data_IF_103569070528
#
_entry.id   IF_103569070528
#
_cell.length_a   1.000
_cell.length_b   1.000
_cell.length_c   1.000
_cell.angle_alpha   90.00
_cell.angle_beta   90.00
_cell.angle_gamma   90.00
#
_symmetry.space_group_name_H-M   'P 1'
#
loop_
_entity.id
_entity.type
_entity.pdbx_description
1 polymer ?
#
# COMPACT_ATOMS: atom_id res chain seq x y z
N UNK A 1 -9.29 3.92 -5.34
CA UNK A 1 -11.22 4.82 -5.85
C UNK A 1 -11.28 4.83 -4.10
N UNK A 2 -11.14 6.27 -3.76
CA UNK A 2 -11.03 6.43 -2.62
C UNK A 2 -12.36 6.38 -1.80
N UNK A 3 -13.15 5.76 -0.56
CA UNK A 3 -13.98 5.51 -0.43
C UNK A 3 -14.54 6.54 0.71
N UNK A 4 -15.84 7.85 -0.12
CA UNK A 4 -15.85 8.40 0.75
C UNK A 4 -16.49 8.09 2.18
N UNK A 5 -16.33 7.61 3.09
CA UNK A 5 -16.73 7.01 4.14
C UNK A 5 -17.20 8.12 5.28
N UNK A 6 -18.53 8.74 5.83
CA UNK A 6 -19.29 9.23 6.69
C UNK A 6 -19.60 8.95 7.94
N UNK A 7 -19.72 7.65 8.13
CA UNK A 7 -20.00 6.90 9.66
C UNK A 7 -19.32 5.50 9.31
N UNK A 8 -19.23 4.94 10.45
CA UNK A 8 -18.41 3.50 10.40
C UNK A 8 -19.01 2.84 11.88
N UNK A 9 -19.51 1.58 11.74
CA UNK A 9 -20.27 1.15 13.21
C UNK A 9 -19.45 -0.04 13.68
N UNK A 10 -18.62 -0.64 14.22
CA UNK A 10 -18.19 -1.77 14.36
C UNK A 10 -19.27 -3.22 15.01
N UNK A 11 -19.62 -4.01 14.01
CA UNK A 11 -20.51 -4.91 14.55
C UNK A 11 -20.00 -6.19 15.60
N UNK A 12 -18.49 -6.95 15.07
CA UNK A 12 -18.60 -8.07 15.45
C UNK A 12 -16.71 -8.06 14.96
N UNK A 13 -15.63 -7.99 16.30
CA UNK A 13 -14.45 -8.59 15.89
C UNK A 13 -13.74 -8.37 14.44
N UNK A 14 -13.38 -7.26 14.03
CA UNK A 14 -12.86 -6.06 12.84
C UNK A 14 -13.92 -6.59 11.81
N UNK A 15 -14.73 -6.93 11.94
CA UNK A 15 -16.10 -6.08 11.22
C UNK A 15 -16.66 -4.46 11.11
N UNK A 16 -16.67 -3.58 10.51
CA UNK A 16 -17.24 -2.51 10.19
C UNK A 16 -18.36 -2.55 9.38
N UNK A 17 -19.37 -2.04 9.82
CA UNK A 17 -20.77 -1.45 8.62
C UNK A 17 -19.93 0.36 8.44
N UNK A 18 -20.02 0.67 7.37
CA UNK A 18 -19.93 1.91 6.58
C UNK A 18 -21.36 2.38 5.77
N UNK A 19 -21.27 3.71 5.69
CA UNK A 19 -22.56 4.33 4.82
C UNK A 19 -21.44 5.83 4.28
N UNK A 20 -21.19 5.44 2.74
CA UNK A 20 -21.05 6.26 2.16
C UNK A 20 -21.75 8.03 2.37
N UNK A 21 -21.46 8.96 1.61
CA UNK A 21 -21.76 10.32 1.50
C UNK A 21 -23.06 10.00 0.56
N UNK A 22 -23.04 9.19 -0.37
CA UNK A 22 -24.41 8.83 -1.43
C UNK A 22 -25.31 7.85 -0.30
N UNK A 23 -25.84 6.84 -1.62
CA UNK A 23 -26.78 5.98 -1.48
C UNK A 23 -26.26 4.59 -1.01
N UNK A 24 -24.80 4.48 -0.56
CA UNK A 24 -24.46 3.16 -0.74
C UNK A 24 -24.29 3.21 1.10
N UNK A 25 -23.87 1.69 1.42
CA UNK A 25 -24.07 0.72 2.27
C UNK A 25 -23.41 -0.45 2.22
N UNK A 26 -22.06 -0.28 3.38
CA UNK A 26 -21.26 -1.54 3.05
C UNK A 26 -20.80 -2.15 3.96
N UNK A 27 -20.35 -3.44 4.19
CA UNK A 27 -19.55 -4.20 4.84
C UNK A 27 -17.79 -3.64 4.90
N UNK A 28 -16.97 -3.56 5.44
CA UNK A 28 -15.44 -3.57 5.58
C UNK A 28 -14.78 -4.10 6.98
N UNK A 29 -13.75 -5.10 6.01
CA UNK A 29 -13.23 -5.85 7.47
C UNK A 29 -11.62 -5.05 7.26
N UNK A 30 -11.12 -5.27 9.09
CA UNK A 30 -9.83 -4.74 9.39
C UNK A 30 -8.86 -5.64 9.33
N UNK A 31 -7.84 -5.44 8.72
CA UNK A 31 -7.37 -4.15 8.53
C UNK A 31 -7.56 -3.32 6.96
N UNK A 32 -7.99 -2.53 7.15
CA UNK A 32 -8.90 -1.94 5.87
C UNK A 32 -7.68 -2.18 4.40
N UNK A 33 -8.54 -2.80 3.85
CA UNK A 33 -7.53 -3.53 2.35
C UNK A 33 -8.58 -2.94 1.45
N UNK A 34 -7.94 -2.49 0.15
CA UNK A 34 -8.72 -1.94 -0.92
C UNK A 34 -9.98 -3.28 -1.67
N UNK A 35 -9.81 -4.46 -1.32
CA UNK A 35 -10.45 -5.90 -1.65
C UNK A 35 -11.14 -5.83 -0.75
N UNK A 36 -11.31 -5.86 0.78
CA UNK A 36 -12.39 -6.31 1.61
C UNK A 36 -13.29 -5.30 2.53
N UNK A 37 -13.52 -4.67 1.17
CA UNK A 37 -14.69 -3.89 1.21
C UNK A 37 -16.35 -4.83 0.21
N UNK A 38 -17.65 -4.33 0.73
CA UNK A 38 -18.39 -4.32 -0.13
C UNK A 38 -19.39 -3.49 -0.29
N UNK A 39 -20.40 -2.76 -0.91
CA UNK A 39 -21.16 -1.29 -0.80
C UNK A 39 -22.13 -2.09 -2.07
N UNK A 40 -23.72 -1.79 -1.57
CA UNK A 40 -25.18 -2.18 -2.24
C UNK A 40 -25.29 -0.76 -2.14
N UNK A 41 -26.33 -0.87 -3.20
CA UNK A 41 -27.10 0.65 -3.43
C UNK A 41 -28.41 0.47 -1.79
N UNK A 42 -28.54 0.65 -0.73
CA UNK A 42 -28.93 0.53 0.26
C UNK A 42 -30.63 1.52 0.27
N UNK A 43 -30.77 2.53 -0.70
CA UNK A 43 -31.28 3.36 -0.11
C UNK A 43 -31.73 3.95 -1.79
N UNK A 44 -32.77 4.73 -2.13
CA UNK A 44 -33.16 5.81 -3.66
C UNK A 44 -32.15 6.80 -2.98
N UNK A 45 -31.98 7.45 -2.14
CA UNK A 45 -31.58 8.61 -1.41
C UNK A 45 -30.72 8.60 -0.50
N UNK A 46 -29.89 10.11 -0.44
CA UNK A 46 -28.64 9.63 0.70
C UNK A 46 -29.30 9.26 1.96
N UNK A 47 -28.16 8.22 2.75
CA UNK A 47 -28.73 7.47 3.88
C UNK A 47 -28.27 8.78 5.09
N UNK A 48 -29.67 8.50 5.83
CA UNK A 48 -29.55 9.75 6.92
C UNK A 48 -28.51 9.23 7.99
N UNK A 49 -29.09 8.15 8.10
CA UNK A 49 -28.33 7.37 9.33
C UNK A 49 -28.40 5.37 9.28
N UNK A 50 -27.31 4.72 9.85
CA UNK A 50 -27.00 3.93 9.76
C UNK A 50 -26.79 3.15 11.36
N UNK A 51 -27.36 2.46 12.17
CA UNK A 51 -27.19 1.53 12.97
C UNK A 51 -26.76 0.22 12.71
N UNK A 52 -26.28 -0.69 14.04
CA UNK A 52 -25.96 -1.51 14.30
C UNK A 52 -26.49 -2.32 15.17
N UNK A 53 -27.31 -3.43 15.23
CA UNK A 53 -27.64 -3.98 16.57
C UNK A 53 -26.24 -4.72 17.30
N UNK A 54 -26.64 -4.83 18.56
CA UNK A 54 -25.81 -4.96 19.54
C UNK A 54 -25.22 -6.66 19.48
N UNK A 55 -25.78 -7.48 18.84
CA UNK A 55 -24.95 -8.50 18.30
C UNK A 55 -24.47 -9.04 16.96
N UNK A 56 -24.40 -7.27 16.48
CA UNK A 56 -23.63 -7.39 14.88
C UNK A 56 -24.26 -8.16 13.56
N UNK A 57 -25.71 -8.88 14.32
CA UNK A 57 -25.78 -9.41 13.03
C UNK A 57 -26.98 -8.66 11.65
N UNK A 58 -27.59 -7.33 12.41
CA UNK A 58 -29.03 -6.37 11.71
C UNK A 58 -28.04 -5.35 12.03
N UNK A 59 -28.04 -4.89 10.84
CA UNK A 59 -28.38 -3.33 10.58
C UNK A 59 -29.07 -2.63 10.23
N UNK A 60 -29.82 -1.35 10.43
CA UNK A 60 -30.76 -0.71 10.26
C UNK A 60 -29.95 0.71 9.65
N UNK A 61 -30.89 0.68 8.37
CA UNK A 61 -30.88 2.23 7.54
C UNK A 61 -31.75 2.71 7.00
N UNK A 62 -31.36 4.11 7.69
CA UNK A 62 -32.78 5.04 7.50
C UNK A 62 -32.37 5.76 6.29
N UNK A 63 -33.23 6.52 5.11
CA UNK A 63 -33.17 7.29 4.50
C UNK A 63 -33.70 8.79 4.65
N UNK A 64 -33.74 10.04 4.25
CA UNK A 64 -33.46 11.47 4.76
C UNK A 64 -34.44 11.79 4.30
N UNK A 65 -35.52 11.19 3.07
CA UNK A 65 -36.45 11.69 2.48
C UNK A 65 -37.33 11.37 1.80
N UNK A 66 -37.89 9.61 1.76
CA UNK A 66 -38.42 9.05 1.66
C UNK A 66 -39.16 7.94 3.28
N UNK A 67 -39.00 7.93 4.03
CA UNK A 67 -38.92 8.12 5.23
C UNK A 67 -38.80 6.06 5.43
N UNK A 68 -37.97 5.77 4.31
CA UNK A 68 -37.59 4.20 4.00
C UNK A 68 -36.52 3.56 5.31
N UNK A 69 -36.96 3.04 6.22
CA UNK A 69 -36.12 2.16 7.08
C UNK A 69 -35.96 0.55 6.40
N UNK A 70 -34.59 0.11 5.99
CA UNK A 70 -34.45 -1.23 5.54
C UNK A 70 -33.73 -1.68 6.88
N UNK A 71 -33.93 -3.04 7.21
CA UNK A 71 -33.57 -4.19 8.12
C UNK A 71 -32.80 -4.97 7.23
N UNK A 72 -31.67 -4.96 7.30
CA UNK A 72 -30.63 -5.75 7.01
C UNK A 72 -29.88 -7.28 7.88
N UNK A 73 -29.68 -8.44 7.53
CA UNK A 73 -29.32 -9.30 7.84
C UNK A 73 -27.34 -9.46 7.89
N UNK A 74 -26.89 -9.54 8.53
CA UNK A 74 -25.44 -9.61 8.12
C UNK A 74 -25.20 -10.67 8.57
N UNK A 75 -24.29 -11.19 7.18
CA UNK A 75 -23.78 -12.69 7.48
C UNK A 75 -22.15 -12.58 7.46
N UNK A 76 -21.24 -12.48 8.38
CA UNK A 76 -20.04 -12.33 8.50
C UNK A 76 -19.20 -13.37 7.74
N UNK A 77 -19.68 -14.54 7.90
CA UNK A 77 -18.86 -15.76 7.37
C UNK A 77 -18.88 -15.72 6.05
N UNK A 78 -20.19 -15.58 4.95
CA UNK A 78 -20.77 -15.23 3.94
C UNK A 78 -19.65 -14.14 3.10
N UNK A 79 -19.64 -13.17 4.29
CA UNK A 79 -19.02 -11.65 3.59
C UNK A 79 -17.15 -11.90 3.54
N UNK A 80 -16.85 -12.85 4.28
CA UNK A 80 -15.26 -13.08 4.39
C UNK A 80 -15.03 -14.17 3.19
N UNK A 81 -15.80 -15.03 3.37
CA UNK A 81 -15.66 -16.17 2.01
C UNK A 81 -16.02 -15.31 0.64
N UNK A 82 -16.95 -14.29 0.61
CA UNK A 82 -16.71 -14.10 -0.70
C UNK A 82 -15.90 -12.71 -0.94
N UNK A 83 -15.42 -11.90 0.08
CA UNK A 83 -14.00 -11.30 0.33
C UNK A 83 -12.67 -12.24 -0.38
N UNK A 84 -12.83 -13.22 0.33
CA UNK A 84 -11.21 -14.04 0.04
C UNK A 84 -11.60 -14.69 -1.38
N UNK A 85 -12.46 -15.35 -1.53
CA UNK A 85 -12.62 -15.58 -3.11
C UNK A 85 -12.85 -14.36 -4.20
N UNK A 86 -12.63 -13.37 -3.88
CA UNK A 86 -12.82 -11.96 -4.83
C UNK A 86 -11.19 -11.49 -4.35
N UNK A 87 -10.56 -12.19 -3.63
CA UNK A 87 -9.05 -11.64 -3.22
C UNK A 87 -7.94 -11.55 -4.71
N UNK A 88 -7.20 -10.61 -4.34
CA UNK A 88 -6.28 -10.16 -6.02
C UNK A 88 -5.50 -11.22 -6.34
N UNK A 89 -5.40 -12.55 -5.69
CA UNK A 89 -4.89 -13.48 -6.60
C UNK A 89 -4.70 -13.43 -8.44
N UNK A 90 -6.64 -13.30 -8.81
CA UNK A 90 -6.82 -13.35 -10.46
C UNK A 90 -5.76 -12.08 -10.81
N UNK A 91 -5.15 -11.02 -10.30
CA UNK A 91 -4.01 -9.82 -11.15
C UNK A 91 -3.08 -10.58 -11.36
N UNK A 92 -2.52 -11.73 -10.88
CA UNK A 92 -1.17 -11.92 -10.68
C UNK A 92 -1.42 -13.43 -11.68
N UNK A 93 -0.75 -13.66 -12.64
CA UNK A 93 -0.37 -14.79 -13.29
C UNK A 93 0.54 -15.93 -12.38
N UNK A 94 0.08 -17.26 -12.46
CA UNK A 94 1.09 -17.99 -12.56
C UNK A 94 2.54 -18.23 -12.59
N UNK A 95 2.81 -17.38 -14.08
CA UNK A 95 4.34 -16.90 -14.44
C UNK A 95 5.03 -15.61 -13.30
N UNK A 96 3.88 -14.29 -13.27
CA UNK A 96 3.89 -13.63 -12.00
C UNK A 96 4.20 -14.25 -10.72
N UNK A 97 4.06 -14.93 -10.34
CA UNK A 97 4.04 -15.69 -8.86
C UNK A 97 5.06 -16.44 -9.10
N UNK A 98 5.59 -17.23 -9.64
CA UNK A 98 6.85 -17.68 -10.20
C UNK A 98 8.17 -16.98 -9.79
N UNK A 99 7.85 -15.98 -10.58
CA UNK A 99 8.86 -14.52 -10.03
C UNK A 99 9.09 -14.28 -9.13
N UNK A 100 7.45 -13.63 -8.20
CA UNK A 100 7.76 -13.52 -6.57
C UNK A 100 8.29 -14.42 -6.04
N UNK A 101 8.22 -15.73 -5.66
CA UNK A 101 8.78 -16.96 -5.74
C UNK A 101 10.43 -16.87 -5.32
N UNK A 102 10.73 -16.68 -6.57
CA UNK A 102 12.33 -16.05 -6.57
C UNK A 102 12.94 -15.13 -5.85
N UNK A 103 11.93 -14.43 -6.10
CA UNK A 103 12.84 -12.97 -4.78
C UNK A 103 12.66 -13.48 -3.20
N UNK A 104 11.31 -14.04 -2.90
CA UNK A 104 11.29 -14.93 -1.67
C UNK A 104 12.59 -15.46 -1.13
N UNK A 105 12.52 -16.51 -2.27
CA UNK A 105 13.71 -17.52 -2.05
C UNK A 105 14.95 -16.55 -1.66
N UNK A 106 15.55 -15.86 -2.33
CA UNK A 106 16.48 -14.60 -2.67
C UNK A 106 16.61 -14.04 -0.98
N UNK A 107 15.87 -13.19 -0.70
CA UNK A 107 15.56 -12.39 0.66
C UNK A 107 15.84 -13.78 1.76
N UNK A 108 15.55 -14.98 2.11
CA UNK A 108 15.60 -15.95 2.92
C UNK A 108 17.21 -16.25 2.90
N UNK A 109 18.19 -16.26 1.77
CA UNK A 109 19.23 -16.64 2.17
C UNK A 109 20.22 -15.65 3.00
N UNK A 110 19.26 -14.88 3.55
CA UNK A 110 20.08 -13.97 4.37
C UNK A 110 19.59 -14.04 5.88
N UNK A 111 18.62 -14.78 5.79
CA UNK A 111 18.17 -15.46 7.76
C UNK A 111 18.97 -16.96 7.23
N UNK A 112 19.59 -16.77 8.30
CA UNK A 112 20.71 -18.47 8.63
C UNK A 112 19.53 -19.35 9.21
N UNK A 113 18.77 -19.59 9.28
CA UNK A 113 17.27 -20.19 9.98
C UNK A 113 17.01 -20.89 8.41
N UNK A 114 17.50 -21.78 7.66
CA UNK A 114 17.05 -22.00 6.32
C UNK A 114 15.37 -22.40 6.57
N UNK A 115 14.28 -22.01 6.52
CA UNK A 115 12.98 -22.33 6.41
C UNK A 115 12.71 -23.43 5.52
N UNK A 116 12.06 -24.68 6.27
CA UNK A 116 11.51 -25.75 5.25
C UNK A 116 11.07 -25.58 4.30
N UNK A 117 10.72 -24.07 4.25
CA UNK A 117 9.39 -24.09 2.91
C UNK A 117 9.97 -22.28 2.22
N UNK A 118 11.08 -22.34 1.61
CA UNK A 118 12.23 -21.59 0.80
C UNK A 118 11.07 -21.08 -0.63
N UNK A 119 10.91 -19.82 -0.64
CA UNK A 119 10.05 -19.50 -1.29
C UNK A 119 8.70 -19.85 -1.61
N UNK A 120 8.28 -20.24 -0.39
CA UNK A 120 6.62 -20.39 -0.06
C UNK A 120 5.96 -19.51 0.58
N UNK A 121 7.24 -19.10 1.85
CA UNK A 121 7.19 -17.93 3.00
C UNK A 121 8.32 -17.26 3.04
N UNK A 122 7.80 -16.08 3.73
CA UNK A 122 9.03 -14.98 4.03
C UNK A 122 9.18 -14.82 5.51
N UNK A 123 9.88 -14.34 6.17
CA UNK A 123 9.88 -13.17 7.05
C UNK A 123 9.57 -12.15 7.36
N UNK A 124 8.65 -11.71 7.67
CA UNK A 124 7.97 -10.39 8.13
C UNK A 124 8.68 -8.90 8.07
N UNK A 125 9.80 -8.95 8.24
CA UNK A 125 10.65 -8.58 8.22
C UNK A 125 11.62 -7.94 7.26
N UNK A 126 11.44 -8.92 5.55
CA UNK A 126 11.70 -9.20 4.62
C UNK A 126 10.89 -8.67 3.84
N UNK A 127 9.48 -8.55 4.28
CA UNK A 127 8.30 -7.61 2.95
C UNK A 127 8.40 -6.94 2.37
N UNK A 128 9.37 -5.80 2.84
CA UNK A 128 9.31 -4.58 2.27
C UNK A 128 11.03 -4.47 1.37
N UNK A 129 11.67 -5.46 1.63
CA UNK A 129 13.14 -5.51 0.94
C UNK A 129 12.32 -6.62 -0.68
N UNK A 130 11.40 -7.70 -0.24
CA UNK A 130 11.09 -8.25 -1.46
C UNK A 130 10.25 -7.20 -2.26
N UNK A 131 9.44 -6.06 -1.78
CA UNK A 131 8.56 -5.10 -2.36
C UNK A 131 9.24 -4.49 -2.96
N UNK A 132 10.49 -3.73 -2.65
CA UNK A 132 11.63 -2.81 -3.43
C UNK A 132 12.26 -3.95 -4.33
N UNK A 133 12.65 -5.44 -4.67
CA UNK A 133 13.14 -6.18 -5.78
C UNK A 133 12.56 -6.13 -6.68
N UNK A 134 10.55 -5.98 -6.28
CA UNK A 134 9.70 -6.16 -7.14
C UNK A 134 9.78 -4.74 -7.69
N UNK A 135 10.36 -3.84 -7.91
CA UNK A 135 9.61 -2.41 -7.76
C UNK A 135 9.11 -1.54 -7.63
N UNK A 136 8.65 -1.65 -6.11
CA UNK A 136 7.63 -1.08 -5.34
C UNK A 136 8.49 -0.40 -4.56
N UNK A 137 8.43 0.99 -4.26
CA UNK A 137 9.56 1.67 -3.34
C UNK A 137 8.24 2.78 -2.55
N UNK A 138 8.09 1.67 -1.14
CA UNK A 138 6.99 2.82 -0.48
C UNK A 138 7.56 3.78 0.36
N UNK A 139 7.14 4.33 0.95
CA UNK A 139 7.53 5.93 1.42
C UNK A 139 8.20 5.22 2.82
N UNK A 140 8.72 5.92 3.63
CA UNK A 140 8.57 5.60 5.42
C UNK A 140 7.10 5.27 6.26
N UNK A 141 6.30 6.68 5.89
CA UNK A 141 5.22 6.16 6.17
C UNK A 141 4.19 4.95 5.38
N UNK A 142 4.72 4.35 4.28
CA UNK A 142 3.50 3.32 3.82
C UNK A 142 4.34 2.01 4.70
N UNK A 143 5.76 2.30 4.84
CA UNK A 143 6.54 0.92 5.56
C UNK A 143 5.72 0.45 6.94
N UNK A 144 5.88 2.17 7.89
CA UNK A 144 5.38 2.20 9.07
C UNK A 144 3.48 1.17 9.02
N UNK A 145 3.07 1.42 8.03
CA UNK A 145 1.70 1.65 7.88
C UNK A 145 1.87 -0.49 7.35
N UNK A 146 2.79 -0.78 6.49
CA UNK A 146 2.53 -2.37 6.15
C UNK A 146 3.16 -3.04 7.50
N UNK A 147 3.63 -2.54 7.76
CA UNK A 147 4.39 -3.19 9.32
C UNK A 147 3.30 -3.68 10.56
N UNK A 148 2.76 -2.59 10.80
CA UNK A 148 1.39 -2.39 11.28
C UNK A 148 0.39 -3.37 10.70
N UNK A 149 -0.27 -3.37 9.42
CA UNK A 149 -1.02 -4.18 8.64
C UNK A 149 -0.48 -5.93 8.66
N UNK A 150 0.79 -6.19 8.92
CA UNK A 150 1.59 -7.60 9.23
C UNK A 150 1.34 -7.53 10.78
N UNK A 151 1.75 -6.91 11.72
CA UNK A 151 1.29 -6.64 13.36
C UNK A 151 -0.23 -7.28 13.71
N UNK A 152 -0.91 -6.68 13.16
CA UNK A 152 -2.68 -6.92 13.09
C UNK A 152 -2.86 -8.00 12.53
N UNK A 153 -2.51 -8.84 11.40
CA UNK A 153 -2.74 -10.04 10.92
C UNK A 153 -2.34 -11.34 11.63
N UNK A 154 -0.90 -11.21 12.17
CA UNK A 154 -0.64 -11.90 13.30
C UNK A 154 -1.48 -12.02 14.29
N UNK A 155 -1.50 -10.90 15.37
CA UNK A 155 -2.52 -10.74 16.06
C UNK A 155 -3.45 -9.38 16.18
N UNK A 156 -4.83 -9.64 15.76
CA UNK A 156 -5.51 -8.93 15.51
C UNK A 156 -5.82 -7.96 17.06
N UNK A 157 -5.48 -8.44 18.15
CA UNK A 157 -6.17 -8.29 19.35
C UNK A 157 -4.78 -7.30 20.10
N UNK A 158 -3.28 -7.48 19.54
CA UNK A 158 -2.47 -6.72 19.64
C UNK A 158 -2.33 -5.49 18.77
N UNK A 159 -3.09 -4.45 19.29
CA UNK A 159 -2.84 -2.66 19.49
C UNK A 159 -3.01 -2.38 17.71
N UNK A 160 -3.73 -1.42 17.93
CA UNK A 160 -3.70 0.00 17.58
C UNK A 160 -2.56 0.81 18.21
N UNK A 161 -1.21 0.19 17.29
CA UNK A 161 0.05 0.58 17.78
C UNK A 161 0.01 2.03 17.76
N UNK A 162 0.08 2.85 19.33
CA UNK A 162 0.61 4.14 19.20
C UNK A 162 1.90 4.70 18.98
N UNK A 163 3.00 3.52 18.55
CA UNK A 163 4.16 3.44 18.26
C UNK A 163 4.19 2.66 17.03
N UNK A 164 5.22 3.01 16.05
CA UNK A 164 5.89 2.57 15.13
C UNK A 164 5.82 1.11 15.61
N UNK A 165 5.83 -0.42 14.48
CA UNK A 165 6.34 -1.42 15.28
C UNK A 165 7.71 -1.71 15.04
N UNK A 166 8.37 -2.72 16.09
CA UNK A 166 9.87 -2.93 16.17
C UNK A 166 9.90 -4.02 15.94
N UNK A 167 11.54 -4.21 15.45
CA UNK A 167 11.96 -5.43 14.08
C UNK A 167 11.47 -6.05 15.37
N UNK A 168 11.70 -7.25 16.72
CA UNK A 168 11.57 -8.36 17.39
C UNK A 168 10.19 -8.40 16.91
N UNK A 169 9.25 -7.62 16.27
CA UNK A 169 7.28 -7.75 16.37
C UNK A 169 7.41 -8.47 14.54
N UNK A 170 8.51 -8.20 13.85
CA UNK A 170 8.50 -9.18 12.58
C UNK A 170 8.83 -9.88 12.33
N UNK A 171 9.08 -11.27 13.68
CA UNK A 171 9.95 -12.12 13.32
C UNK A 171 9.43 -13.58 12.64
N UNK A 172 7.85 -13.23 12.91
CA UNK A 172 6.94 -14.17 12.06
C UNK A 172 6.99 -14.58 10.64
N UNK A 173 6.63 -15.62 10.59
CA UNK A 173 6.46 -15.85 8.44
C UNK A 173 5.05 -15.95 8.12
N UNK A 174 5.20 -14.71 6.83
CA UNK A 174 3.48 -15.10 5.50
C UNK A 174 4.00 -15.74 4.86
N UNK A 175 2.70 -16.11 3.90
CA UNK A 175 2.76 -17.32 3.12
C UNK A 175 3.11 -16.18 1.69
N UNK A 176 3.48 -16.50 0.60
CA UNK A 176 2.91 -15.83 -0.63
C UNK A 176 1.68 -15.46 -1.20
N UNK A 177 0.75 -15.97 -0.66
CA UNK A 177 -0.83 -15.30 -0.85
C UNK A 177 -0.97 -14.12 0.03
N UNK A 178 -0.55 -14.05 0.97
CA UNK A 178 -1.02 -13.19 2.06
C UNK A 178 0.29 -11.93 1.34
N UNK A 179 1.39 -12.24 0.96
CA UNK A 179 2.73 -11.18 0.74
C UNK A 179 1.88 -10.51 -0.80
N UNK A 180 1.04 -11.65 -1.54
CA UNK A 180 0.78 -11.17 -2.71
C UNK A 180 -0.52 -9.74 -2.50
N UNK A 181 -0.95 -9.91 -1.16
CA UNK A 181 -2.23 -9.28 -0.94
C UNK A 181 -2.07 -7.71 -0.42
N UNK A 182 -0.74 -7.98 0.14
CA UNK A 182 -0.30 -6.63 0.64
C UNK A 182 0.52 -6.13 0.00
N UNK A 183 1.00 -6.73 -1.39
CA UNK A 183 1.60 -5.95 -2.57
C UNK A 183 0.35 -5.16 -3.02
N UNK A 184 -0.79 -5.68 -3.53
CA UNK A 184 -1.69 -5.12 -4.41
C UNK A 184 -2.25 -4.00 -3.16
N UNK A 185 -2.30 -4.06 -2.08
CA UNK A 185 -3.04 -3.23 -1.41
C UNK A 185 -2.36 -1.80 -1.12
N UNK A 186 -1.13 -1.95 -1.33
CA UNK A 186 0.33 -1.00 -1.14
C UNK A 186 0.32 -0.03 -2.51
N UNK A 187 0.90 -1.33 -3.63
CA UNK A 187 0.95 -0.76 -4.76
C UNK A 187 -0.26 -0.11 -5.38
N UNK A 188 0.09 0.94 -5.40
CA UNK A 188 -0.88 1.87 -6.11
C UNK A 188 -1.57 1.06 -8.14
N UNK A 189 -2.53 1.09 -8.17
CA UNK A 189 -3.02 0.35 -9.47
C UNK A 189 -2.41 1.16 -10.77
N UNK A 190 -2.04 2.30 -10.30
CA UNK A 190 -1.80 3.07 -12.25
C UNK A 190 -0.09 3.68 -12.04
N UNK A 191 0.74 3.25 -10.69
CA UNK A 191 2.03 3.87 -10.84
C UNK A 191 3.24 3.26 -11.31
N UNK A 192 3.01 2.86 -12.61
CA UNK A 192 4.50 2.88 -13.51
C UNK A 192 4.97 3.62 -13.97
N UNK A 193 5.75 4.57 -13.21
CA UNK A 193 6.84 5.39 -13.15
C UNK A 193 6.97 6.17 -14.19
N UNK A 194 6.23 6.32 -15.47
CA UNK A 194 6.99 7.29 -16.65
C UNK A 194 7.78 7.90 -16.40
N UNK A 195 8.85 8.37 -17.59
CA UNK A 195 9.51 9.29 -17.74
C UNK A 195 8.39 11.02 -18.25
N UNK A 196 7.49 10.38 -18.13
CA UNK A 196 6.35 11.95 -18.36
C UNK A 196 6.22 12.36 -16.53
N UNK A 197 5.59 11.28 -15.67
CA UNK A 197 5.85 11.32 -14.55
C UNK A 197 6.47 12.23 -13.58
N UNK A 198 8.26 11.56 -13.69
CA UNK A 198 9.22 12.29 -13.26
C UNK A 198 9.33 13.30 -13.74
N UNK A 199 9.10 13.74 -14.95
CA UNK A 199 9.78 15.08 -15.74
C UNK A 199 8.66 15.70 -15.19
N UNK A 200 7.37 16.02 -14.82
CA UNK A 200 6.11 16.99 -14.17
C UNK A 200 6.59 16.54 -12.78
N UNK A 201 7.09 15.89 -12.09
CA UNK A 201 7.54 15.69 -10.71
C UNK A 201 8.54 16.59 -10.41
N UNK A 202 9.52 16.63 -11.10
CA UNK A 202 10.93 17.46 -11.27
C UNK A 202 10.61 19.30 -11.41
N UNK A 203 9.60 19.36 -12.45
CA UNK A 203 8.86 20.72 -12.72
C UNK A 203 7.93 21.15 -11.36
N UNK A 204 7.83 20.20 -10.85
CA UNK A 204 6.71 20.74 -9.61
C UNK A 204 7.05 21.16 -8.60
N UNK A 205 8.65 20.71 -8.31
CA UNK A 205 9.92 20.30 -7.37
C UNK A 205 10.40 21.45 -7.64
N UNK A 206 11.06 22.82 -8.55
CA UNK A 206 12.07 23.27 -8.63
C UNK A 206 11.25 24.74 -8.93
N UNK A 207 10.03 24.84 -9.43
CA UNK A 207 9.45 25.91 -10.12
C UNK A 207 10.59 26.82 -11.12
N UNK A 208 11.41 25.80 -11.70
CA UNK A 208 12.57 26.64 -12.30
C UNK A 208 13.86 25.54 -12.50
N UNK A 209 14.28 24.95 -13.00
CA UNK A 209 15.31 24.36 -13.31
C UNK A 209 16.93 24.05 -12.72
N UNK A 210 17.02 24.85 -11.69
CA UNK A 210 18.18 24.58 -11.05
C UNK A 210 18.53 23.47 -9.76
N UNK A 211 19.97 22.86 -9.98
CA UNK A 211 20.47 21.53 -8.76
C UNK A 211 19.54 21.91 -7.39
N UNK A 212 20.58 23.17 -6.97
CA UNK A 212 20.39 23.49 -5.88
C UNK A 212 18.93 23.33 -5.05
N UNK A 213 17.92 23.50 -6.16
CA UNK A 213 16.81 23.91 -5.53
C UNK A 213 16.14 22.33 -5.22
N UNK A 214 16.58 21.45 -6.60
CA UNK A 214 16.33 19.93 -6.25
C UNK A 214 16.52 19.36 -4.88
N UNK A 215 17.88 19.57 -4.72
CA UNK A 215 18.96 19.23 -3.34
C UNK A 215 18.12 19.90 -1.83
N UNK A 216 17.75 21.39 -2.57
CA UNK A 216 17.09 21.86 -1.17
C UNK A 216 15.56 21.50 -0.91
N UNK A 217 15.24 20.56 -2.05
CA UNK A 217 13.46 20.46 -2.11
C UNK A 217 13.46 19.03 -1.18
N UNK A 218 14.65 18.30 -1.60
CA UNK A 218 14.90 16.63 -0.92
C UNK A 218 15.00 16.87 0.43
N UNK A 219 16.26 17.60 0.79
CA UNK A 219 15.91 18.13 2.05
C UNK A 219 15.03 18.72 2.99
N UNK A 220 14.22 19.20 2.26
CA UNK A 220 12.78 20.27 3.19
C UNK A 220 11.40 19.41 3.15
N UNK A 221 11.28 18.82 1.93
CA UNK A 221 9.90 18.46 1.82
C UNK A 221 9.76 17.24 1.77
N UNK A 222 8.76 16.57 2.47
CA UNK A 222 8.12 14.97 2.25
C UNK A 222 9.28 14.34 3.04
N UNK A 223 9.69 13.47 2.59
CA UNK A 223 10.43 12.27 3.65
C UNK A 223 12.38 12.96 3.48
N UNK A 224 12.59 13.86 4.55
CA UNK A 224 13.72 14.48 4.10
C UNK A 224 14.72 13.45 3.85
N UNK A 225 15.33 13.57 2.94
CA UNK A 225 16.82 13.44 2.79
C UNK A 225 17.69 13.82 3.18
N UNK A 226 18.85 12.83 3.56
CA UNK A 226 20.36 13.56 4.43
C UNK A 226 21.05 13.47 3.16
N UNK A 227 21.99 14.03 3.02
CA UNK A 227 23.09 14.36 2.16
C UNK A 227 23.87 13.32 2.17
N UNK A 228 23.81 12.31 3.21
CA UNK A 228 24.79 11.01 3.46
C UNK A 228 23.94 10.10 2.23
N UNK A 229 22.65 10.13 2.29
CA UNK A 229 21.79 9.12 1.81
C UNK A 229 21.33 9.66 0.38
N UNK A 230 21.98 10.84 0.15
CA UNK A 230 21.94 10.95 -1.21
C UNK A 230 22.95 11.01 -1.93
N UNK A 231 24.16 10.95 -1.37
CA UNK A 231 25.33 10.10 -1.55
C UNK A 231 25.26 8.65 -1.97
N UNK A 232 24.92 8.29 -1.01
CA UNK A 232 24.83 6.50 -0.93
C UNK A 232 23.81 6.01 -2.33
N UNK A 233 22.52 7.25 -2.71
CA UNK A 233 21.89 7.16 -4.07
C UNK A 233 22.54 7.16 -5.20
N UNK A 234 23.13 8.41 -4.99
CA UNK A 234 23.65 8.50 -6.74
C UNK A 234 25.02 7.32 -7.12
N UNK A 235 26.08 7.09 -5.69
CA UNK A 235 26.76 5.84 -5.75
C UNK A 235 26.37 4.72 -6.18
N UNK A 236 25.18 4.02 -5.53
CA UNK A 236 24.45 3.01 -6.17
C UNK A 236 23.67 3.30 -7.58
N UNK A 237 23.85 4.06 -8.12
CA UNK A 237 23.12 4.60 -9.97
C UNK A 237 24.77 4.54 -10.82
N UNK A 238 25.43 5.15 -10.03
CA UNK A 238 26.67 5.42 -10.78
C UNK A 238 28.12 5.17 -9.87
N UNK A 239 29.33 4.81 -9.51
CA UNK A 239 30.59 4.97 -8.48
C UNK A 239 30.79 6.21 -8.97
N UNK A 240 31.05 6.86 -10.38
CA UNK A 240 31.71 8.21 -10.05
C UNK A 240 30.78 9.78 -10.00
N UNK A 241 29.41 9.69 -9.67
CA UNK A 241 28.66 10.44 -9.21
C UNK A 241 28.80 11.06 -8.04
N UNK A 242 28.71 12.31 -8.08
CA UNK A 242 29.32 13.34 -6.80
C UNK A 242 28.51 14.33 -6.62
N UNK A 243 27.60 14.94 -5.76
CA UNK A 243 26.29 15.70 -5.88
C UNK A 243 26.62 17.10 -6.40
N UNK A 244 27.80 17.67 -6.49
CA UNK A 244 28.97 18.34 -7.35
C UNK A 244 29.08 18.32 -8.86
N UNK A 245 29.33 17.11 -8.82
CA UNK A 245 29.25 16.62 -10.64
C UNK A 245 28.05 16.79 -11.44
N UNK A 246 26.85 16.56 -11.11
CA UNK A 246 25.55 17.02 -11.57
C UNK A 246 25.39 18.30 -12.05
N UNK A 247 24.62 17.90 -13.44
CA UNK A 247 24.23 18.97 -14.19
C UNK A 247 23.40 20.07 -13.69
N UNK A 248 23.87 21.53 -13.53
CA UNK A 248 22.98 22.89 -13.44
C UNK A 248 21.73 22.66 -13.35
N UNK A 249 21.44 22.46 -14.48
CA UNK A 249 19.65 22.15 -14.94
C UNK A 249 19.21 20.43 -14.57
N UNK A 250 18.22 21.12 -13.82
CA UNK A 250 17.56 19.36 -13.81
C UNK A 250 16.42 19.42 -14.33
N UNK A 251 16.48 19.24 -15.32
CA UNK A 251 15.55 18.75 -16.18
C UNK A 251 14.95 17.19 -16.67
N UNK A 252 14.23 16.58 -16.71
CA UNK A 252 13.84 15.33 -17.10
C UNK A 252 14.70 14.63 -18.36
N UNK A 253 15.03 15.63 -18.84
CA UNK A 253 16.04 14.72 -20.05
C UNK A 253 17.83 15.13 -19.78
N UNK A 254 18.24 15.98 -18.87
CA UNK A 254 19.14 15.84 -18.12
C UNK A 254 19.63 15.20 -17.38
N UNK A 255 18.32 14.66 -16.85
CA UNK A 255 18.35 13.44 -15.59
C UNK A 255 18.26 12.52 -15.83
N UNK A 256 17.81 11.69 -16.76
CA UNK A 256 18.08 10.71 -17.51
C UNK A 256 19.52 10.59 -18.37
N UNK A 257 20.03 11.28 -19.11
CA UNK A 257 21.36 11.26 -19.90
C UNK A 257 22.10 11.48 -19.02
N UNK A 258 22.35 12.23 -17.98
CA UNK A 258 23.49 12.63 -16.70
C UNK A 258 23.28 11.68 -15.80
N UNK A 259 22.04 11.14 -15.10
CA UNK A 259 22.16 10.92 -13.93
C UNK A 259 21.91 9.29 -13.80
N UNK A 260 21.04 8.92 -15.54
CA UNK A 260 20.96 7.37 -14.89
C UNK A 260 21.47 6.86 -16.50
N UNK A 261 22.30 7.48 -16.92
CA UNK A 261 22.70 7.21 -18.32
C UNK A 261 22.30 5.91 -19.32
N UNK A 262 20.85 6.17 -19.27
CA UNK A 262 19.21 5.36 -19.53
C UNK A 262 19.02 6.12 -21.28
N UNK A 263 20.25 5.90 -22.08
CA UNK A 263 19.77 6.23 -23.68
C UNK A 263 18.81 5.68 -24.30
N UNK A 264 17.91 6.17 -25.18
CA UNK A 264 17.06 5.90 -25.95
C UNK A 264 16.57 4.53 -25.98
N UNK A 265 17.02 3.33 -24.95
CA UNK A 265 16.71 1.92 -24.73
C UNK A 265 15.82 1.66 -23.87
N UNK A 266 15.03 2.61 -22.88
CA UNK A 266 14.12 1.97 -22.20
C UNK A 266 12.48 2.62 -22.15
N UNK A 267 11.54 2.00 -23.18
CA UNK A 267 10.49 1.59 -22.82
C UNK A 267 10.09 1.58 -21.43
N UNK A 268 9.67 1.99 -20.32
CA UNK A 268 8.74 1.48 -19.23
C UNK A 268 7.69 1.02 -19.58
#
# INVERSE_FOLDING_TARGET
>A
MYLNIFEMIDLVHSLLAYQSSSRYVGLLELPVQQHRSTAIIGHGERIAHLLAAHDGKYLLTCDSRYHCLNLWRVDAERFRQTVQASATMHAYSDADLAIVRDYLAYAMLEDSAVANNVGEEITARHVVTVMRALGYFPSNADIVDIERELCYTQEPRAVLLEAPPTPDMLTFTIDVHMFVTLLVNHRPVNDDVTLATIGSALDALTEGQERERVIAALGSVGEIMKTEELVTCLKAIRPDLEPDSLPDTANAETFMDAWLDLGDQMKI
#
